data_IF_328621158096
#
_entry.id   IF_328621158096
#
_cell.length_a   1.000
_cell.length_b   1.000
_cell.length_c   1.000
_cell.angle_alpha   90.00
_cell.angle_beta   90.00
_cell.angle_gamma   90.00
#
_symmetry.space_group_name_H-M   'P 1'
#
loop_
_entity.id
_entity.type
_entity.pdbx_description
1 polymer ?
#
# COMPACT_ATOMS: atom_id res chain seq x y z
N UNK A 1 9.33 27.14 -1.43
CA UNK A 1 7.84 27.29 -2.27
C UNK A 1 6.96 26.68 -0.82
N UNK A 2 6.51 28.14 -0.26
CA UNK A 2 5.64 27.78 0.83
C UNK A 2 4.55 26.86 0.63
N UNK A 3 4.23 26.10 1.76
CA UNK A 3 3.27 25.27 2.11
C UNK A 3 2.02 25.98 2.50
N UNK A 4 1.47 25.60 1.46
CA UNK A 4 0.27 26.49 2.27
C UNK A 4 -0.62 25.77 3.31
N UNK A 5 -0.84 26.23 4.34
CA UNK A 5 -1.58 25.42 4.97
C UNK A 5 -3.57 25.64 4.66
N UNK A 6 -3.47 23.99 4.50
CA UNK A 6 -4.96 23.73 4.05
C UNK A 6 -6.15 23.86 5.18
N UNK A 7 -5.15 23.68 6.16
CA UNK A 7 -6.30 24.24 7.23
C UNK A 7 -7.77 24.97 7.50
N UNK A 8 -7.81 25.95 6.38
CA UNK A 8 -8.59 26.97 6.05
C UNK A 8 -9.84 26.43 5.13
N UNK A 9 -10.35 25.84 4.77
CA UNK A 9 -10.91 24.96 4.25
C UNK A 9 -12.05 24.83 4.67
N UNK A 10 -13.52 25.58 5.25
CA UNK A 10 -14.20 25.04 5.92
C UNK A 10 -15.07 23.85 5.07
N UNK A 11 -15.13 22.94 5.25
CA UNK A 11 -15.74 21.70 4.67
C UNK A 11 -17.27 21.92 4.77
N UNK A 12 -18.10 21.81 3.84
CA UNK A 12 -19.73 22.21 4.56
C UNK A 12 -19.96 20.50 4.63
N UNK A 13 -21.47 20.80 5.72
CA UNK A 13 -22.24 19.74 5.50
C UNK A 13 -22.65 18.69 4.87
N UNK A 14 -22.40 19.10 3.53
CA UNK A 14 -22.18 18.16 2.56
C UNK A 14 -21.28 17.39 2.21
N UNK A 15 -20.04 18.09 1.94
CA UNK A 15 -18.84 17.91 1.97
C UNK A 15 -18.22 16.49 2.60
N UNK A 16 -18.55 16.77 4.36
CA UNK A 16 -18.42 15.39 5.08
C UNK A 16 -18.55 14.36 4.25
N UNK A 17 -19.39 13.29 3.36
CA UNK A 17 -19.43 12.67 2.50
C UNK A 17 -18.18 12.02 2.39
N UNK A 18 -17.52 13.15 1.62
CA UNK A 18 -16.30 12.71 0.94
C UNK A 18 -15.36 12.69 1.56
N UNK A 19 -15.16 12.66 3.07
CA UNK A 19 -14.12 12.28 4.23
C UNK A 19 -14.27 11.08 4.92
N UNK A 20 -13.47 9.77 4.47
CA UNK A 20 -13.20 9.08 4.92
C UNK A 20 -12.13 8.99 5.80
N UNK A 21 -12.45 7.95 7.14
CA UNK A 21 -11.87 7.59 7.65
C UNK A 21 -10.19 6.54 7.13
N UNK A 22 -8.91 6.91 7.72
CA UNK A 22 -7.96 6.12 6.86
C UNK A 22 -8.03 4.77 7.18
N UNK A 23 -7.37 4.45 8.59
CA UNK A 23 -7.51 2.94 9.59
C UNK A 23 -8.86 2.24 8.80
N UNK A 24 -9.87 3.01 8.54
CA UNK A 24 -11.16 2.54 8.55
C UNK A 24 -11.25 1.68 7.05
N UNK A 25 -10.51 3.01 5.67
CA UNK A 25 -10.67 2.63 4.41
C UNK A 25 -9.27 1.65 3.28
N UNK A 26 -7.90 1.87 4.19
CA UNK A 26 -7.35 1.12 4.01
C UNK A 26 -7.13 -0.36 4.23
N UNK A 27 -6.60 -1.11 3.52
CA UNK A 27 -6.96 -2.80 4.07
C UNK A 27 -5.54 -3.07 2.63
N UNK A 28 -4.69 -4.26 3.58
CA UNK A 28 -3.62 -4.88 3.18
C UNK A 28 -3.50 -6.20 3.18
N UNK A 29 -3.37 -6.53 1.70
CA UNK A 29 -3.63 -8.15 1.62
C UNK A 29 -2.28 -8.77 0.62
N UNK A 30 -2.02 -9.99 1.42
CA UNK A 30 -0.48 -10.71 0.85
C UNK A 30 -0.61 -11.78 -0.13
N UNK A 31 -0.42 -11.76 -1.33
CA UNK A 31 -1.40 -13.25 -2.13
C UNK A 31 0.03 -13.62 -2.52
N UNK A 32 -0.14 -15.34 -2.90
CA UNK A 32 0.42 -16.19 -3.62
C UNK A 32 -0.35 -16.42 -4.55
N UNK A 33 -1.35 -16.23 -5.10
CA UNK A 33 -2.13 -16.52 -6.09
C UNK A 33 -3.46 -15.48 -6.66
N UNK A 34 -3.03 -15.03 -8.07
CA UNK A 34 -4.06 -14.48 -8.06
C UNK A 34 -5.81 -14.15 -7.91
N UNK A 35 -6.00 -15.44 -7.58
CA UNK A 35 -7.88 -16.21 -7.12
C UNK A 35 -7.62 -16.05 -6.06
N UNK A 36 -6.78 -15.37 -4.74
CA UNK A 36 -6.80 -15.12 -3.72
C UNK A 36 -7.29 -13.38 -3.40
N UNK A 37 -7.15 -12.96 -4.29
CA UNK A 37 -7.67 -11.18 -4.44
C UNK A 37 -8.91 -10.96 -3.89
N UNK A 38 -10.17 -11.94 -3.99
CA UNK A 38 -11.60 -11.58 -3.68
C UNK A 38 -11.26 -12.56 -1.69
N UNK A 39 -10.38 -13.27 -1.44
CA UNK A 39 -10.90 -14.18 -0.43
C UNK A 39 -9.93 -13.84 0.44
N UNK A 40 -8.93 -13.33 0.26
CA UNK A 40 -7.39 -13.30 1.21
C UNK A 40 -7.95 -12.65 2.45
N UNK A 41 -7.13 -12.90 3.51
CA UNK A 41 -7.08 -12.13 4.91
C UNK A 41 -7.17 -10.57 4.24
N UNK A 42 -7.81 -9.88 5.10
CA UNK A 42 -7.46 -8.54 4.94
C UNK A 42 -6.68 -8.06 6.19
N UNK A 43 -5.70 -7.00 6.11
CA UNK A 43 -5.26 -6.57 7.33
C UNK A 43 -5.88 -4.71 7.44
N UNK A 44 -5.82 -4.50 8.53
CA UNK A 44 -5.92 -2.96 8.38
C UNK A 44 -4.22 -2.45 9.15
N UNK A 45 -3.79 -1.34 8.75
CA UNK A 45 -2.72 -0.76 9.15
C UNK A 45 -2.81 -0.35 10.58
N UNK A 46 -2.35 -0.31 11.74
CA UNK A 46 -2.40 0.10 12.90
C UNK A 46 -1.83 1.84 13.02
N UNK A 47 -1.69 2.39 11.98
CA UNK A 47 -1.60 3.56 11.80
C UNK A 47 -1.03 3.86 10.47
N UNK A 48 -1.91 5.30 9.95
CA UNK A 48 -1.66 6.03 8.52
C UNK A 48 -1.40 7.34 8.41
N UNK A 49 -1.53 8.23 9.73
CA UNK A 49 -0.64 9.49 9.82
C UNK A 49 0.54 9.76 8.80
N UNK A 50 1.09 9.30 8.65
CA UNK A 50 2.21 9.27 7.69
C UNK A 50 2.03 9.48 6.44
N UNK A 51 0.92 9.04 5.69
CA UNK A 51 0.41 9.06 4.30
C UNK A 51 -0.28 10.12 4.12
N UNK A 52 -1.55 10.38 5.29
CA UNK A 52 -2.72 11.19 5.51
C UNK A 52 -2.87 12.41 6.33
N UNK A 53 -1.47 12.61 7.20
CA UNK A 53 -1.60 13.39 7.89
C UNK A 53 -2.27 13.17 9.14
N UNK A 54 -2.23 14.12 10.12
CA UNK A 54 -2.86 13.93 11.67
C UNK A 54 -3.71 13.59 12.16
N UNK A 55 -4.96 13.86 11.40
CA UNK A 55 -6.06 13.61 11.04
C UNK A 55 -6.44 12.06 10.64
N UNK A 56 -6.10 11.08 9.97
CA UNK A 56 -5.86 9.96 9.66
C UNK A 56 -7.05 9.99 8.67
N UNK A 57 -7.41 11.08 7.84
CA UNK A 57 -8.40 11.34 6.92
C UNK A 57 -8.17 11.24 5.83
N UNK A 58 -9.24 10.59 4.57
CA UNK A 58 -8.89 10.84 3.07
C UNK A 58 -9.79 11.59 2.54
N UNK A 59 -9.66 12.69 1.78
CA UNK A 59 -10.53 13.44 1.07
C UNK A 59 -11.07 13.30 -0.21
N UNK A 60 -11.87 13.26 -0.65
CA UNK A 60 -12.82 13.05 -2.03
C UNK A 60 -13.02 11.98 -2.87
N UNK A 61 -13.45 11.16 -1.55
CA UNK A 61 -14.60 10.09 -1.87
C UNK A 61 -15.20 9.47 -1.01
N UNK A 62 -16.69 9.22 -1.38
CA UNK A 62 -17.22 8.89 -0.59
C UNK A 62 -17.88 7.10 -0.63
N UNK A 63 -17.63 6.41 0.60
CA UNK A 63 -17.61 5.09 0.37
C UNK A 63 -16.63 4.42 0.11
N UNK A 64 -15.57 5.06 0.77
CA UNK A 64 -14.08 4.75 0.06
C UNK A 64 -13.23 3.86 0.65
N UNK A 65 -13.23 2.89 -0.40
CA UNK A 65 -12.42 1.09 0.23
C UNK A 65 -11.48 1.38 -0.94
N UNK A 66 -10.42 0.75 0.04
CA UNK A 66 -8.91 0.97 -0.48
C UNK A 66 -8.40 -0.46 -0.50
N UNK A 67 -8.24 -1.35 -0.82
CA UNK A 67 -6.80 -2.98 -0.51
C UNK A 67 -5.57 -2.39 -1.60
N UNK A 68 -4.90 -2.47 -0.85
CA UNK A 68 -3.47 -2.55 -1.20
C UNK A 68 -2.84 -4.08 -1.37
N UNK A 69 -2.87 -4.66 -2.34
CA UNK A 69 -2.76 -6.42 -2.80
C UNK A 69 -1.25 -6.24 -2.84
N UNK A 70 -0.23 -6.97 -1.66
CA UNK A 70 1.18 -7.24 -2.07
C UNK A 70 1.31 -8.75 -2.44
N UNK A 71 2.59 -8.96 -3.38
CA UNK A 71 2.80 -9.91 -3.59
C UNK A 71 3.20 -10.76 -2.37
N UNK A 72 2.70 -11.98 -2.03
CA UNK A 72 3.54 -12.51 -0.54
C UNK A 72 5.23 -12.88 -0.72
N UNK A 73 5.64 -12.87 -1.28
CA UNK A 73 7.30 -13.45 -1.81
C UNK A 73 7.95 -12.03 -2.16
N UNK A 74 7.39 -11.48 -3.09
CA UNK A 74 8.55 -10.32 -3.07
C UNK A 74 7.69 -9.09 -3.02
N UNK A 75 6.54 -8.91 -2.47
CA UNK A 75 6.43 -7.54 -2.03
C UNK A 75 5.88 -6.33 -2.97
N UNK A 76 5.59 -6.94 -4.68
CA UNK A 76 5.23 -5.92 -5.57
C UNK A 76 3.72 -5.58 -5.24
N UNK A 77 3.47 -3.99 -5.27
CA UNK A 77 1.85 -3.84 -4.66
C UNK A 77 0.90 -3.55 -5.65
N UNK A 78 -0.19 -3.32 -5.45
CA UNK A 78 -1.22 -2.91 -6.68
C UNK A 78 -2.49 -2.64 -5.82
N UNK A 79 -2.72 -1.40 -5.98
CA UNK A 79 -4.14 -0.48 -4.93
C UNK A 79 -5.30 -1.19 -6.36
N UNK A 80 -6.13 -1.39 -5.60
CA UNK A 80 -7.32 -1.74 -5.92
C UNK A 80 -8.27 -0.58 -4.88
N UNK A 81 -8.86 0.52 -5.98
CA UNK A 81 -9.29 1.71 -5.14
C UNK A 81 -11.18 1.50 -5.18
N UNK A 82 -12.14 1.78 -4.72
CA UNK A 82 -13.37 1.66 -4.86
C UNK A 82 -14.15 2.65 -4.23
N UNK A 83 -15.12 3.69 -4.60
CA UNK A 83 -15.89 4.47 -4.03
C UNK A 83 -17.29 4.71 -4.86
N UNK A 84 -18.05 5.03 -4.13
CA UNK A 84 -19.57 5.43 -4.63
C UNK A 84 -19.92 6.63 -5.55
N UNK A 85 -18.46 7.66 -4.60
CA UNK A 85 -18.97 9.40 -5.22
C UNK A 85 -17.51 9.30 -5.33
N UNK A 86 -17.26 10.35 -6.26
CA UNK A 86 -15.58 11.43 -6.50
C UNK A 86 -16.40 12.79 -6.16
N UNK A 87 -15.38 13.79 -5.24
CA UNK A 87 -15.60 14.85 -4.83
C UNK A 87 -15.20 15.59 -6.66
N UNK A 88 -16.15 16.49 -7.25
CA UNK A 88 -15.88 17.13 -8.34
C UNK A 88 -15.43 18.64 -8.34
N UNK A 89 -13.91 18.80 -8.08
CA UNK A 89 -13.56 20.06 -7.54
C UNK A 89 -14.26 21.01 -7.96
N UNK A 90 -14.90 21.92 -7.23
CA UNK A 90 -15.23 22.80 -6.44
C UNK A 90 -14.22 24.06 -5.90
N UNK A 91 -13.74 24.97 -6.30
CA UNK A 91 -13.37 26.19 -5.14
C UNK A 91 -11.54 25.94 -4.58
N UNK A 92 -10.92 25.16 -5.99
CA UNK A 92 -9.71 24.66 -5.82
C UNK A 92 -9.21 23.55 -4.58
N UNK A 93 -10.13 22.99 -4.51
CA UNK A 93 -10.31 21.69 -3.50
C UNK A 93 -10.61 20.44 -4.49
N UNK A 94 -9.20 19.47 -4.40
CA UNK A 94 -8.85 18.44 -5.37
C UNK A 94 -9.11 17.04 -4.21
N UNK A 95 -9.74 16.03 -4.71
CA UNK A 95 -9.58 14.52 -3.90
C UNK A 95 -8.14 13.99 -4.08
N UNK A 96 -7.69 13.70 -2.84
CA UNK A 96 -6.38 12.88 -2.40
C UNK A 96 -6.04 12.10 -3.38
N UNK A 97 -4.73 11.97 -4.19
CA UNK A 97 -3.94 11.29 -5.01
C UNK A 97 -3.82 9.95 -3.74
N UNK A 98 -4.73 8.98 -3.82
CA UNK A 98 -4.30 7.80 -2.74
C UNK A 98 -3.18 6.88 -3.27
N UNK A 99 -2.37 6.66 -4.45
CA UNK A 99 -1.31 6.36 -5.16
C UNK A 99 -0.13 7.00 -4.31
N UNK A 100 -0.21 8.53 -4.92
CA UNK A 100 0.78 9.01 -4.28
C UNK A 100 1.38 9.15 -2.89
N UNK A 101 0.04 9.38 -2.37
CA UNK A 101 -0.08 9.05 -0.47
C UNK A 101 0.82 8.11 -0.03
N UNK A 102 0.19 6.94 -0.30
CA UNK A 102 0.61 5.68 0.32
C UNK A 102 2.08 5.32 -0.33
N UNK A 103 2.42 5.72 -1.61
CA UNK A 103 3.71 4.88 -2.32
C UNK A 103 4.73 5.91 -2.45
N UNK A 104 4.22 7.46 -2.87
CA UNK A 104 5.44 8.13 -3.48
C UNK A 104 5.56 7.53 -4.42
N UNK A 105 4.54 7.64 -6.06
CA UNK A 105 4.85 6.50 -6.81
C UNK A 105 6.28 7.26 -7.77
N UNK A 106 6.36 8.29 -7.65
CA UNK A 106 7.66 8.79 -8.04
C UNK A 106 9.29 8.52 -7.91
N UNK A 107 8.87 8.29 -6.28
CA UNK A 107 10.27 8.63 -5.62
C UNK A 107 10.21 6.63 -5.78
N UNK A 108 8.76 5.63 -5.79
CA UNK A 108 9.19 4.19 -5.84
C UNK A 108 8.74 3.32 -6.50
N UNK A 109 9.30 3.71 -7.93
CA UNK A 109 8.38 3.16 -9.06
C UNK A 109 8.75 1.83 -9.37
N UNK A 110 9.59 1.39 -8.61
CA UNK A 110 8.96 -0.27 -8.39
C UNK A 110 8.14 -0.96 -7.44
N UNK A 111 7.62 -0.16 -6.63
CA UNK A 111 6.57 -0.42 -5.70
C UNK A 111 5.61 -0.96 -6.24
N UNK A 112 4.61 0.10 -6.91
CA UNK A 112 3.75 -0.31 -7.29
C UNK A 112 3.65 -0.67 -8.77
N UNK A 113 2.86 -1.92 -9.18
CA UNK A 113 2.23 -2.18 -10.59
C UNK A 113 1.44 -1.23 -11.33
N UNK A 114 1.71 -0.84 -12.31
CA UNK A 114 0.73 0.14 -12.93
C UNK A 114 -0.68 -0.39 -13.02
N UNK A 115 -0.92 -1.57 -13.19
CA UNK A 115 -2.05 -2.05 -12.85
C UNK A 115 -2.20 -3.90 -12.88
N UNK A 116 -3.66 -3.92 -12.62
CA UNK A 116 -4.19 -5.60 -12.11
C UNK A 116 -3.06 -6.67 -13.14
N UNK A 117 -3.21 -6.44 -14.62
CA UNK A 117 -2.19 -7.19 -15.66
C UNK A 117 -1.14 -7.54 -15.00
N UNK A 118 -0.21 -6.26 -14.89
CA UNK A 118 0.79 -6.11 -14.30
C UNK A 118 1.22 -7.25 -13.04
N UNK A 119 0.30 -6.63 -11.78
CA UNK A 119 0.64 -7.53 -10.98
C UNK A 119 0.35 -9.08 -10.71
N UNK A 120 -0.72 -9.62 -11.50
CA UNK A 120 -0.88 -11.09 -11.96
C UNK A 120 0.67 -11.46 -12.71
N UNK A 121 1.13 -10.97 -13.24
CA UNK A 121 2.68 -11.80 -14.03
C UNK A 121 4.05 -11.76 -12.61
N UNK A 122 3.32 -10.49 -11.76
CA UNK A 122 4.40 -10.87 -10.76
C UNK A 122 4.21 -11.82 -9.48
N UNK A 123 2.48 -12.25 -8.96
CA UNK A 123 2.58 -13.41 -8.64
C UNK A 123 2.44 -14.80 -9.41
N UNK A 124 2.80 -14.66 -10.72
CA UNK A 124 3.17 -15.72 -11.57
C UNK A 124 5.07 -15.97 -11.25
N UNK A 125 5.70 -14.71 -11.23
CA UNK A 125 6.92 -14.51 -11.02
C UNK A 125 7.41 -14.82 -9.89
N UNK A 126 7.12 -14.32 -8.95
CA UNK A 126 7.32 -14.52 -7.41
C UNK A 126 7.55 -15.97 -6.83
N UNK A 127 7.03 -17.35 -7.44
CA UNK A 127 7.52 -18.34 -7.31
C UNK A 127 8.90 -18.70 -7.54
N UNK A 128 9.54 -17.66 -8.39
CA UNK A 128 10.96 -18.21 -8.65
C UNK A 128 11.88 -17.47 -7.26
N UNK A 129 11.26 -16.67 -6.71
CA UNK A 129 11.79 -16.07 -5.70
C UNK A 129 12.75 -16.95 -4.80
N UNK A 130 14.10 -16.27 -4.44
CA UNK A 130 14.86 -17.18 -3.63
C UNK A 130 15.19 -15.89 -2.15
N UNK A 131 15.25 -15.90 -0.97
CA UNK A 131 15.43 -15.04 -0.09
C UNK A 131 16.92 -14.45 -0.17
N UNK A 132 17.07 -13.09 -0.56
CA UNK A 132 18.47 -12.77 -0.61
C UNK A 132 19.34 -12.51 0.72
N UNK A 133 20.37 -13.08 0.23
CA UNK A 133 21.79 -13.24 1.33
C UNK A 133 21.72 -14.92 1.83
N UNK A 134 22.43 -14.93 3.03
CA UNK A 134 23.22 -16.29 3.70
C UNK A 134 22.18 -16.40 4.90
N UNK A 135 21.43 -17.74 4.62
CA UNK A 135 20.68 -18.71 5.63
C UNK A 135 21.49 -19.04 7.35
N UNK A 136 20.99 -18.13 7.95
CA UNK A 136 21.91 -18.00 9.26
C UNK A 136 20.83 -19.15 10.40
N UNK A 137 19.63 -18.84 10.36
CA UNK A 137 18.78 -20.10 10.65
C UNK A 137 17.81 -20.79 10.95
N UNK A 138 17.36 -21.78 10.79
CA UNK A 138 16.39 -22.24 10.45
C UNK A 138 15.35 -22.75 11.64
N UNK A 139 14.01 -22.89 11.87
CA UNK A 139 13.48 -23.10 13.04
C UNK A 139 11.77 -23.72 12.62
N UNK A 140 11.48 -24.40 13.56
CA UNK A 140 9.95 -24.77 13.45
C UNK A 140 8.99 -24.21 14.32
N UNK A 141 7.93 -24.00 14.40
CA UNK A 141 6.69 -23.15 14.80
C UNK A 141 5.46 -23.51 14.30
N UNK A 142 4.33 -24.15 15.03
CA UNK A 142 3.11 -24.42 14.34
C UNK A 142 2.85 -25.31 13.46
N UNK A 143 4.02 -26.46 13.53
CA UNK A 143 4.22 -26.97 11.96
C UNK A 143 4.27 -26.47 10.92
N UNK A 144 5.07 -25.32 11.03
CA UNK A 144 5.73 -24.25 9.79
C UNK A 144 7.17 -24.21 10.03
N UNK A 145 7.57 -24.68 8.83
CA UNK A 145 9.41 -24.11 8.49
C UNK A 145 9.35 -22.77 8.94
N UNK A 146 10.57 -21.92 9.18
CA UNK A 146 10.69 -20.61 9.23
C UNK A 146 12.45 -20.41 8.82
N UNK A 147 12.93 -19.57 8.29
CA UNK A 147 13.72 -19.49 8.14
C UNK A 147 14.69 -17.81 8.14
N UNK A 148 15.72 -17.76 8.80
CA UNK A 148 16.07 -16.29 8.61
C UNK A 148 17.49 -15.92 8.03
N UNK A 149 17.51 -14.89 6.99
CA UNK A 149 18.51 -15.01 6.61
C UNK A 149 19.17 -13.79 6.72
N UNK A 150 20.77 -12.99 6.71
CA UNK A 150 21.53 -12.08 7.02
C UNK A 150 21.88 -11.77 5.35
N UNK A 151 21.70 -10.30 5.07
CA UNK A 151 22.19 -9.56 3.78
C UNK A 151 23.47 -8.72 4.56
N UNK A 152 24.38 -9.25 3.95
CA UNK A 152 25.93 -8.83 4.13
C UNK A 152 26.36 -7.27 3.53
N UNK A 153 25.64 -7.82 1.65
CA UNK A 153 26.23 -6.82 0.96
C UNK A 153 25.13 -6.20 0.13
N UNK A 154 24.78 -4.88 -0.07
CA UNK A 154 23.57 -4.77 -0.73
C UNK A 154 23.77 -4.67 -2.51
N UNK A 155 23.02 -5.71 -2.90
CA UNK A 155 22.77 -5.46 -4.51
C UNK A 155 21.91 -4.30 -4.72
N UNK A 156 21.70 -3.68 -6.15
CA UNK A 156 20.47 -3.18 -6.13
C UNK A 156 19.39 -3.85 -6.63
N UNK A 157 19.53 -5.19 -6.90
CA UNK A 157 17.96 -6.23 -6.65
C UNK A 157 17.56 -6.22 -5.07
N UNK A 158 18.61 -6.16 -4.29
CA UNK A 158 17.91 -6.04 -2.95
C UNK A 158 17.21 -4.99 -2.40
N UNK A 159 18.11 -3.74 -3.07
CA UNK A 159 17.74 -2.34 -2.30
C UNK A 159 16.33 -2.14 -3.34
N UNK A 160 16.11 -2.98 -4.09
CA UNK A 160 14.45 -3.00 -5.01
C UNK A 160 13.34 -3.43 -3.84
N UNK A 161 13.79 -4.42 -3.24
CA UNK A 161 13.29 -5.40 -2.92
C UNK A 161 12.95 -5.02 -1.37
N UNK A 162 13.83 -4.50 -0.83
CA UNK A 162 13.97 -3.58 0.53
C UNK A 162 12.98 -1.94 0.57
N UNK A 163 13.06 -1.28 -0.79
CA UNK A 163 12.35 -0.44 -0.81
C UNK A 163 10.56 -0.62 -0.84
N UNK A 164 10.30 -1.98 -1.34
CA UNK A 164 9.18 -2.77 -1.19
C UNK A 164 8.72 -3.04 0.29
N UNK A 165 9.61 -3.55 0.90
CA UNK A 165 9.69 -3.80 2.77
C UNK A 165 9.33 -2.86 2.86
N UNK A 166 9.90 -1.62 2.93
CA UNK A 166 9.87 -0.61 3.87
C UNK A 166 8.33 0.04 3.72
N UNK A 167 7.49 0.17 2.37
CA UNK A 167 6.23 0.01 2.30
C UNK A 167 5.13 -0.61 3.33
N UNK A 168 5.81 -1.27 3.80
CA UNK A 168 5.43 -1.69 5.20
C UNK A 168 5.74 -1.98 6.65
N UNK A 169 6.39 -0.28 6.61
CA UNK A 169 6.78 0.10 7.81
C UNK A 169 5.95 1.41 8.45
N UNK A 170 4.92 1.42 7.32
CA UNK A 170 3.81 2.28 7.71
C UNK A 170 3.20 2.04 9.58
#
# INVERSE_FOLDING_TARGET
MVMEDLTNVQLTNSDRKYVSDGLKAIKLTFLKDSQEMSTATQYAPDMVYQHFGDEETIFGYEDLDVTLHHTAQTLFAYTNISYSGKFKGDKGLEADDINEKLVHADVRTNVLCSGKGEFQQKLIKQKEFKPYGEMIHKFQSKGKTFEVYKVTEQSESFNLFLERIQTLGM
#
